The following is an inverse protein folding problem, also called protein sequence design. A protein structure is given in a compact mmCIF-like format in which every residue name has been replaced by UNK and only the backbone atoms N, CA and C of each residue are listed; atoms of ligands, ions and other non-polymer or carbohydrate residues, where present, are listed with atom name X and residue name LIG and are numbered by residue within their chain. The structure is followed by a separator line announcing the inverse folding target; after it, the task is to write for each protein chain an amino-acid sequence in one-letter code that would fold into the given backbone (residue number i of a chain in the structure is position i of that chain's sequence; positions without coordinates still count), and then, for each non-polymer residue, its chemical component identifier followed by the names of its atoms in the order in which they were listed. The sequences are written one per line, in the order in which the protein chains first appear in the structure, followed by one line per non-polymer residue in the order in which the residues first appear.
data_IF_987100191850
#
_entry.id   IF_987100191850
#
_cell.length_a   1.000
_cell.length_b   1.000
_cell.length_c   1.000
_cell.angle_alpha   90.00
_cell.angle_beta   90.00
_cell.angle_gamma   90.00
#
_symmetry.space_group_name_H-M   'P 1'
#
loop_
_entity.id
_entity.type
_entity.pdbx_description
1 polymer ?
#
# COMPACT_ATOMS: atom_id res chain seq x y z
N UNK A 1 8.96 7.90 -7.28
CA UNK A 1 7.69 7.20 -6.85
C UNK A 1 6.80 6.40 -8.05
N UNK A 2 6.54 5.47 -7.83
CA UNK A 2 5.99 4.37 -8.74
C UNK A 2 4.75 4.23 -7.83
N UNK A 3 3.66 5.07 -8.84
CA UNK A 3 2.50 4.44 -8.52
C UNK A 3 1.73 3.20 -9.45
N UNK A 4 1.07 2.24 -8.51
CA UNK A 4 1.03 0.40 -8.57
C UNK A 4 -0.64 0.72 -9.20
N UNK A 5 -1.31 1.33 -8.63
CA UNK A 5 -2.85 1.43 -9.07
C UNK A 5 -3.71 2.46 -8.15
N UNK A 6 -4.44 2.41 -8.65
CA UNK A 6 -5.34 3.59 -8.42
C UNK A 6 -6.96 2.92 -8.26
N UNK A 7 -7.78 3.27 -7.21
CA UNK A 7 -8.51 2.66 -7.39
C UNK A 7 -9.73 3.75 -6.43
N UNK A 8 -10.65 4.38 -6.77
CA UNK A 8 -11.25 5.24 -6.60
C UNK A 8 -10.55 6.48 -6.20
N UNK A 9 -10.24 7.18 -5.56
CA UNK A 9 -9.77 8.17 -4.42
C UNK A 9 -8.80 7.51 -4.02
N UNK A 10 -8.38 6.46 -3.95
CA UNK A 10 -6.99 6.08 -3.30
C UNK A 10 -5.86 5.40 -4.33
N UNK A 11 -4.52 6.46 -4.05
CA UNK A 11 -3.68 5.90 -5.42
C UNK A 11 -2.57 4.99 -4.11
N UNK A 12 -2.27 3.54 -4.52
CA UNK A 12 -1.01 2.61 -4.10
C UNK A 12 0.17 2.84 -4.71
N UNK A 13 1.06 3.34 -3.99
CA UNK A 13 2.39 3.33 -4.56
C UNK A 13 3.49 3.02 -3.77
N UNK A 14 4.93 2.63 -3.60
CA UNK A 14 5.95 2.82 -2.70
C UNK A 14 7.21 3.55 -3.39
N UNK A 15 7.99 3.75 -2.64
CA UNK A 15 8.67 4.57 -2.57
C UNK A 15 10.22 3.94 -3.10
N UNK A 16 10.73 4.47 -4.30
CA UNK A 16 12.36 3.92 -4.64
C UNK A 16 13.52 3.42 -4.03
N UNK A 17 13.85 3.89 -2.73
CA UNK A 17 14.74 3.79 -1.57
C UNK A 17 14.01 3.14 -0.55
N UNK A 18 13.13 1.95 -0.62
CA UNK A 18 12.77 1.66 0.69
C UNK A 18 13.00 0.06 0.20
N UNK A 19 13.97 -0.75 -0.07
CA UNK A 19 13.93 -1.78 -0.73
C UNK A 19 14.71 -2.89 0.76
N UNK A 20 15.36 -2.33 1.03
CA UNK A 20 15.79 -2.87 2.59
C UNK A 20 14.71 -3.35 3.66
N UNK A 21 13.17 -2.69 3.12
CA UNK A 21 11.99 -3.16 4.29
C UNK A 21 11.19 -3.99 3.84
N UNK A 22 10.69 -5.34 4.68
CA UNK A 22 9.93 -6.13 4.03
C UNK A 22 8.88 -5.36 2.93
N UNK A 23 8.05 -6.14 2.07
CA UNK A 23 7.36 -5.98 1.30
C UNK A 23 6.31 -5.07 1.54
N UNK A 24 5.97 -3.77 1.29
CA UNK A 24 5.12 -2.99 1.70
C UNK A 24 4.40 -2.00 0.44
N UNK A 25 2.97 -1.48 0.99
CA UNK A 25 2.47 -0.73 -0.30
C UNK A 25 1.95 0.48 0.55
N UNK A 26 2.12 1.70 0.46
CA UNK A 26 1.60 2.97 0.49
C UNK A 26 0.48 3.39 0.04
N UNK A 27 -0.64 3.91 1.02
CA UNK A 27 -1.93 4.45 -0.16
C UNK A 27 -1.76 5.82 0.59
N UNK A 28 -2.54 6.76 -0.85
CA UNK A 28 -2.70 8.29 -0.25
C UNK A 28 -4.23 8.62 -0.53
N UNK A 29 -4.61 9.03 -0.08
CA UNK A 29 -5.96 10.24 -0.74
C UNK A 29 -6.52 11.35 0.32
N UNK A 30 -5.84 12.29 -0.42
CA UNK A 30 -6.33 13.64 -0.18
C UNK A 30 -4.82 14.12 0.81
N UNK A 31 -5.13 14.60 2.19
CA UNK A 31 -4.35 14.66 3.43
C UNK A 31 -4.29 13.31 3.93
N UNK A 32 -4.80 12.23 3.38
CA UNK A 32 -4.73 10.73 4.16
C UNK A 32 -4.10 9.75 3.80
N UNK A 33 -2.77 9.13 5.12
CA UNK A 33 -1.31 8.33 4.15
C UNK A 33 -1.80 7.15 5.10
N UNK A 34 -1.69 5.75 4.45
CA UNK A 34 -1.59 4.77 4.99
C UNK A 34 -0.41 4.22 4.42
N UNK A 35 0.21 2.79 5.71
CA UNK A 35 1.15 1.88 5.13
C UNK A 35 0.58 0.90 5.32
N UNK A 36 0.86 -0.60 4.31
CA UNK A 36 0.93 -1.74 5.04
C UNK A 36 1.70 -3.13 4.32
N UNK A 37 1.86 -3.57 5.44
CA UNK A 37 2.94 -5.02 5.01
C UNK A 37 1.85 -5.66 3.95
N UNK A 38 2.90 -6.26 2.98
CA UNK A 38 2.27 -7.29 2.41
C UNK A 38 2.64 -9.12 3.24
N UNK A 39 3.48 -9.30 3.71
CA UNK A 39 3.45 -10.93 4.06
C UNK A 39 3.73 -10.51 5.29
N UNK A 40 2.56 -10.71 6.13
CA UNK A 40 1.04 -10.53 6.07
C UNK A 40 0.63 -9.62 5.43
N UNK A 41 -0.71 -9.31 4.93
CA UNK A 41 -1.22 -7.65 4.86
C UNK A 41 -1.34 -7.59 6.44
N UNK A 42 -0.78 -6.58 7.27
CA UNK A 42 -1.06 -5.65 8.33
C UNK A 42 -0.62 -4.29 8.05
N UNK A 43 -1.76 -3.41 9.01
CA UNK A 43 -1.43 -2.08 8.54
C UNK A 43 -0.32 -1.98 9.53
N UNK A 44 0.68 -0.79 9.23
CA UNK A 44 1.80 -0.55 10.00
C UNK A 44 1.78 0.79 10.15
N UNK A 45 1.22 1.79 9.78
CA UNK A 45 0.93 3.17 10.09
C UNK A 45 -0.16 4.03 9.49
N UNK A 46 -0.78 4.67 10.05
CA UNK A 46 -2.04 5.73 9.11
C UNK A 46 -2.08 6.60 10.08
N UNK A 47 -2.30 7.75 8.74
CA UNK A 47 -2.66 9.46 9.19
C UNK A 47 -3.81 9.51 8.40
N UNK A 48 -4.92 9.89 9.64
CA UNK A 48 -6.19 10.59 8.83
C UNK A 48 -7.17 9.46 8.63
N UNK A 49 -7.37 8.92 8.13
CA UNK A 49 -8.12 7.62 7.59
C UNK A 49 -8.91 7.25 8.49
N UNK A 50 -10.12 7.32 8.51
CA UNK A 50 -10.86 6.44 10.08
C UNK A 50 -10.77 5.29 10.01
N UNK A 51 -11.73 4.14 10.93
CA UNK A 51 -11.24 3.06 10.90
C UNK A 51 -12.18 2.41 9.96
N UNK A 52 -13.22 2.99 9.27
CA UNK A 52 -14.05 2.50 7.84
C UNK A 52 -13.38 2.36 7.11
N UNK A 53 -12.75 3.06 6.86
CA UNK A 53 -11.72 3.34 5.60
C UNK A 53 -10.50 2.54 5.54
N UNK A 54 -9.81 2.20 6.58
CA UNK A 54 -8.71 1.35 6.85
C UNK A 54 -9.34 -0.05 7.02
N UNK A 55 -10.90 -0.57 7.39
CA UNK A 55 -10.72 -1.71 6.87
C UNK A 55 -11.32 -2.27 5.36
N UNK A 56 -11.70 -0.56 4.81
CA UNK A 56 -11.80 -1.03 3.05
C UNK A 56 -10.42 -0.98 2.65
N UNK A 57 -9.40 -0.11 3.35
CA UNK A 57 -8.07 -0.45 2.20
C UNK A 57 -7.30 -1.73 2.52
N UNK A 58 -7.98 -2.06 3.98
CA UNK A 58 -7.07 -3.57 4.12
C UNK A 58 -7.43 -4.51 3.13
N UNK A 59 -9.09 -4.50 3.04
CA UNK A 59 -9.54 -4.99 1.97
C UNK A 59 -9.13 -5.23 0.46
N UNK A 60 -8.76 -4.10 0.01
CA UNK A 60 -8.43 -4.18 -1.22
C UNK A 60 -6.70 -4.42 -1.53
N UNK A 61 -6.23 -3.64 0.09
CA UNK A 61 -4.83 -4.39 -0.10
C UNK A 61 -4.52 -5.80 -0.16
N UNK A 62 -5.83 -6.90 0.17
CA UNK A 62 -5.86 -8.02 0.15
C UNK A 62 -5.83 -8.70 -1.11
N UNK A 63 -6.99 -7.78 -1.76
CA UNK A 63 -7.56 -8.47 -3.17
C UNK A 63 -6.55 -8.02 -3.81
N UNK A 64 -6.25 -7.41 -3.99
CA UNK A 64 -4.48 -6.97 -4.55
C UNK A 64 -3.37 -7.30 -4.13
N UNK A 65 -3.15 -8.14 -3.23
CA UNK A 65 -1.77 -8.38 -2.94
C UNK A 65 -0.73 -8.67 -4.02
N UNK A 66 -1.35 -9.83 -4.63
CA UNK A 66 -0.48 -11.07 -5.83
C UNK A 66 -0.10 -9.09 -6.48
N UNK A 67 -0.62 -8.22 -7.05
CA UNK A 67 -0.24 -7.61 -7.78
C UNK A 67 0.81 -6.46 -7.29
N UNK A 68 0.93 -5.80 -5.94
CA UNK A 68 1.35 -5.54 -5.12
C UNK A 68 2.76 -6.02 -5.13
N UNK A 69 2.90 -7.66 -4.57
CA UNK A 69 4.05 -7.84 -4.37
C UNK A 69 5.02 -8.11 -5.75
N UNK A 70 4.18 -8.39 -6.86
CA UNK A 70 4.63 -8.43 -7.98
C UNK A 70 5.46 -7.25 -8.63
N UNK A 71 4.48 -6.26 -8.02
CA UNK A 71 5.55 -4.42 -8.63
C UNK A 71 6.72 -4.78 -7.91
N UNK A 72 6.26 -4.87 -6.64
CA UNK A 72 7.76 -4.58 -5.89
C UNK A 72 8.96 -5.14 -5.85
N UNK A 73 8.57 -6.54 -6.18
CA UNK A 73 9.65 -7.97 -6.43
C UNK A 73 10.32 -7.12 -7.70
N UNK A 74 9.43 -6.60 -9.08
CA UNK A 74 10.54 -6.15 -10.21
C UNK A 74 10.97 -5.16 -9.96
N UNK A 75 10.05 -4.06 -9.14
CA UNK A 75 10.87 -2.97 -8.96
C UNK A 75 12.31 -3.06 -8.17
N UNK A 76 11.84 -3.82 -7.34
CA UNK A 76 13.69 -3.92 -6.51
C UNK A 76 14.48 -5.09 -6.57
N UNK A 77 14.35 -5.77 -7.81
CA UNK A 77 15.23 -6.50 -8.14
C UNK A 77 16.30 -6.33 -8.78
#
# INVERSE_FOLDING_TARGET
MPTVLRVGRYRFFFFSNESEEPAHIHVKAGGDEAKFWLEPVVLAVSYGFNSRELSELEELVMNHRSEFLEAWNEYFS
#
